data_IF_763180973569
#
_entry.id   IF_763180973569
#
_cell.length_a   1.000
_cell.length_b   1.000
_cell.length_c   1.000
_cell.angle_alpha   90.00
_cell.angle_beta   90.00
_cell.angle_gamma   90.00
#
_symmetry.space_group_name_H-M   'P 1'
#
loop_
_entity.id
_entity.type
_entity.pdbx_description
1 polymer ?
2 non-polymer ?
#
# COMPACT_ATOMS: atom_id res chain seq x y z
N UNK A 40 4.12 18.81 -10.33
CA UNK A 40 4.02 18.52 -8.84
C UNK A 40 3.34 19.68 -8.09
N UNK A 41 3.68 20.85 -8.60
CA UNK A 41 3.10 22.15 -8.12
C UNK A 41 1.54 22.07 -8.28
N UNK A 42 1.08 22.34 -9.51
CA UNK A 42 -0.34 22.11 -9.92
C UNK A 42 -1.11 20.94 -9.32
N UNK A 43 -0.48 19.74 -9.36
CA UNK A 43 -0.98 18.53 -8.81
C UNK A 43 -1.45 18.82 -7.36
N UNK A 44 -0.48 19.24 -6.55
CA UNK A 44 -0.78 19.51 -5.11
C UNK A 44 -1.72 20.67 -4.96
N UNK A 45 -1.29 21.83 -5.56
CA UNK A 45 -1.93 23.13 -5.60
C UNK A 45 -3.40 23.14 -5.74
N UNK A 46 -3.97 22.24 -6.51
CA UNK A 46 -5.41 22.05 -6.66
C UNK A 46 -5.83 20.65 -6.29
N UNK A 47 -5.37 19.72 -7.11
CA UNK A 47 -5.99 18.42 -7.21
C UNK A 47 -5.88 17.69 -5.79
N UNK A 48 -4.66 17.82 -5.16
CA UNK A 48 -4.47 17.15 -3.88
C UNK A 48 -4.57 18.07 -2.66
N UNK A 49 -5.12 19.24 -2.96
CA UNK A 49 -5.84 20.11 -2.01
C UNK A 49 -7.25 19.55 -1.89
N UNK A 50 -7.12 18.36 -1.19
CA UNK A 50 -8.18 17.40 -0.87
C UNK A 50 -7.45 16.32 0.04
N UNK A 51 -6.24 15.82 -0.33
CA UNK A 51 -5.31 15.13 0.62
C UNK A 51 -5.03 15.98 1.83
N UNK A 52 -4.45 17.12 1.57
CA UNK A 52 -4.47 18.28 2.43
C UNK A 52 -5.88 18.83 2.36
N UNK A 53 -6.53 19.24 3.52
CA UNK A 53 -6.18 18.85 4.87
C UNK A 53 -6.92 17.68 5.44
N UNK A 54 -7.95 17.05 4.71
CA UNK A 54 -8.63 15.89 5.31
C UNK A 54 -7.64 14.83 5.90
N UNK A 55 -6.86 14.23 4.92
CA UNK A 55 -5.71 13.43 5.30
C UNK A 55 -4.74 14.27 6.17
N UNK A 56 -4.40 15.45 5.66
CA UNK A 56 -3.38 16.30 6.26
C UNK A 56 -3.51 16.29 7.85
N UNK A 57 -4.60 16.84 8.43
CA UNK A 57 -4.87 16.84 9.86
C UNK A 57 -5.01 15.42 10.36
N UNK A 58 -5.88 14.70 9.69
CA UNK A 58 -6.27 13.45 10.19
C UNK A 58 -5.17 12.31 10.08
N UNK A 59 -3.99 12.64 9.46
CA UNK A 59 -2.84 11.72 9.42
C UNK A 59 -2.50 11.60 10.97
N UNK A 60 -2.59 12.81 11.60
CA UNK A 60 -2.00 12.89 12.89
C UNK A 60 -2.90 11.99 13.84
N UNK A 61 -4.17 12.17 13.65
CA UNK A 61 -5.14 11.34 14.42
C UNK A 61 -4.81 9.79 14.27
N UNK A 62 -4.39 9.48 13.04
CA UNK A 62 -4.24 8.05 12.76
C UNK A 62 -2.78 7.51 12.98
N UNK A 63 -2.00 7.76 11.95
CA UNK A 63 -0.80 6.86 11.57
C UNK A 63 0.09 6.46 12.73
N UNK A 64 0.79 7.51 13.32
CA UNK A 64 1.59 7.40 14.54
C UNK A 64 2.39 6.07 14.72
N UNK A 65 3.61 5.97 14.18
CA UNK A 65 4.38 4.76 14.38
C UNK A 65 3.50 3.53 14.29
N UNK A 66 2.60 3.61 13.25
CA UNK A 66 1.65 2.64 12.95
C UNK A 66 0.90 2.23 14.18
N UNK A 67 -0.12 3.02 14.53
CA UNK A 67 -0.63 3.21 15.88
C UNK A 67 -0.62 2.04 16.81
N UNK A 68 -1.52 0.95 16.54
CA UNK A 68 -1.48 -0.18 17.40
C UNK A 68 -1.49 -1.36 16.40
N UNK A 69 -0.21 -1.75 16.11
CA UNK A 69 -0.04 -3.06 15.53
C UNK A 69 -0.30 -4.08 16.73
N UNK A 70 -0.72 -5.33 16.47
CA UNK A 70 -1.08 -5.92 15.12
C UNK A 70 -2.44 -6.66 15.09
N UNK A 71 -3.57 -5.95 15.56
CA UNK A 71 -4.91 -6.37 15.19
C UNK A 71 -5.30 -5.53 13.95
N UNK A 72 -6.60 -5.67 13.63
CA UNK A 72 -7.33 -4.85 12.63
C UNK A 72 -6.87 -3.36 12.53
N UNK A 73 -5.82 -3.26 11.73
CA UNK A 73 -5.47 -1.94 11.24
C UNK A 73 -4.57 -2.16 10.05
N UNK A 74 -4.82 -3.34 9.35
CA UNK A 74 -4.00 -4.02 8.30
C UNK A 74 -3.11 -3.05 7.39
N UNK A 75 -3.94 -2.09 6.81
CA UNK A 75 -3.49 -1.02 5.91
C UNK A 75 -2.37 -0.28 6.60
N UNK A 76 -2.61 0.20 7.83
CA UNK A 76 -1.67 1.09 8.56
C UNK A 76 -0.43 0.36 9.07
N UNK A 77 -0.54 -0.99 9.00
CA UNK A 77 0.67 -1.73 9.26
C UNK A 77 1.49 -1.66 7.92
N UNK A 78 0.81 -2.06 6.90
CA UNK A 78 1.15 -1.97 5.50
C UNK A 78 -0.15 -2.35 4.74
N UNK A 79 -0.54 -1.54 3.75
CA UNK A 79 0.26 -0.82 2.75
C UNK A 79 1.05 0.43 3.28
N UNK A 80 0.50 1.14 4.31
CA UNK A 80 1.01 2.38 4.76
C UNK A 80 2.50 2.51 5.06
N UNK A 81 3.33 2.62 3.99
CA UNK A 81 4.71 3.02 4.02
C UNK A 81 5.05 3.84 2.80
N UNK A 82 4.47 3.31 1.67
CA UNK A 82 4.75 3.95 0.36
C UNK A 82 3.80 5.08 0.28
N UNK A 83 2.56 4.84 -0.12
CA UNK A 83 1.38 5.67 0.09
C UNK A 83 1.43 6.77 1.14
N UNK A 84 1.81 6.23 2.39
CA UNK A 84 2.03 6.96 3.64
C UNK A 84 2.93 8.18 3.51
N UNK A 85 4.03 7.79 2.85
CA UNK A 85 5.20 8.65 2.63
C UNK A 85 4.95 9.70 1.53
N UNK A 86 3.95 9.52 0.60
CA UNK A 86 3.66 10.40 -0.50
C UNK A 86 3.28 11.76 -0.01
N UNK A 87 2.59 11.63 1.15
CA UNK A 87 2.08 12.87 1.68
C UNK A 87 3.26 13.75 2.07
N UNK A 88 4.39 13.06 2.54
CA UNK A 88 5.53 13.93 3.06
C UNK A 88 6.85 13.12 3.05
N UNK A 89 7.51 12.99 1.85
CA UNK A 89 6.88 13.14 0.55
C UNK A 89 6.80 14.58 0.02
N UNK A 90 5.63 14.86 -0.59
CA UNK A 90 5.16 16.21 -0.81
C UNK A 90 6.36 17.27 -1.06
N UNK A 91 6.42 18.32 -0.22
CA UNK A 91 7.46 19.35 -0.38
C UNK A 91 8.88 18.69 -0.27
N UNK A 92 9.09 18.03 0.83
CA UNK A 92 10.26 17.37 1.27
C UNK A 92 10.92 16.47 0.17
N UNK A 93 10.16 15.96 -0.78
CA UNK A 93 10.85 14.97 -1.67
C UNK A 93 10.16 14.85 -3.09
N UNK A 94 9.25 15.78 -3.36
CA UNK A 94 8.50 15.58 -4.60
C UNK A 94 7.75 16.87 -4.85
N UNK A 95 8.43 18.01 -4.69
CA UNK A 95 7.81 19.29 -5.16
C UNK A 95 8.96 20.35 -5.18
N UNK A 96 9.55 20.38 -3.96
CA UNK A 96 10.67 21.25 -3.63
C UNK A 96 11.90 20.71 -4.36
N UNK A 97 12.13 19.46 -4.11
CA UNK A 97 13.33 18.74 -4.48
C UNK A 97 12.90 17.30 -4.66
N UNK A 98 12.75 16.79 -5.85
CA UNK A 98 12.08 15.47 -6.07
C UNK A 98 11.30 15.44 -7.42
N UNK A 99 12.03 15.47 -8.59
CA UNK A 99 11.53 15.53 -9.96
C UNK A 99 11.55 17.01 -10.42
N UNK A 100 11.00 17.92 -9.66
CA UNK A 100 11.30 19.36 -9.70
C UNK A 100 11.34 19.71 -8.15
N UNK A 101 12.08 20.72 -7.79
CA UNK A 101 13.10 21.44 -8.51
C UNK A 101 14.44 20.72 -8.11
N UNK A 102 15.62 21.36 -8.49
CA UNK A 102 15.86 22.56 -9.20
C UNK A 102 15.02 22.67 -10.53
N UNK A 103 15.13 21.67 -11.45
CA UNK A 103 15.82 20.43 -11.42
C UNK A 103 14.71 19.40 -11.58
N UNK A 104 14.84 18.13 -11.11
CA UNK A 104 16.12 17.47 -10.86
C UNK A 104 16.24 17.04 -9.38
N UNK A 105 17.48 17.24 -8.93
CA UNK A 105 17.99 16.61 -7.69
C UNK A 105 18.48 15.24 -8.29
N UNK A 106 18.14 14.06 -7.66
CA UNK A 106 17.06 13.89 -6.66
C UNK A 106 17.47 14.31 -5.25
N UNK A 107 18.33 13.58 -4.58
CA UNK A 107 19.28 12.52 -5.04
C UNK A 107 18.71 11.28 -5.75
N UNK A 108 18.66 10.17 -4.98
CA UNK A 108 19.11 8.91 -5.61
C UNK A 108 18.10 8.42 -6.66
N UNK A 109 18.49 8.60 -7.99
CA UNK A 109 17.58 8.11 -9.10
C UNK A 109 16.17 8.79 -9.11
N UNK A 110 16.10 10.10 -9.19
CA UNK A 110 14.90 10.91 -9.37
C UNK A 110 14.61 12.00 -8.29
N UNK A 111 14.34 11.65 -7.03
CA UNK A 111 14.24 10.30 -6.46
C UNK A 111 12.76 10.08 -6.18
N UNK A 112 12.03 10.49 -7.26
CA UNK A 112 10.67 10.04 -7.26
C UNK A 112 10.79 8.53 -7.62
N UNK A 113 11.34 8.31 -8.84
CA UNK A 113 11.42 7.07 -9.52
C UNK A 113 11.70 5.88 -8.54
N UNK A 114 12.99 5.80 -8.32
CA UNK A 114 13.53 4.65 -7.63
C UNK A 114 13.08 4.50 -6.11
N UNK A 115 12.54 5.54 -5.51
CA UNK A 115 11.85 5.45 -4.23
C UNK A 115 10.44 4.99 -4.62
N UNK A 116 9.53 5.97 -4.64
CA UNK A 116 8.11 5.70 -4.70
C UNK A 116 7.70 4.66 -5.70
N UNK A 117 8.23 4.85 -6.95
CA UNK A 117 7.85 3.99 -8.04
C UNK A 117 8.26 2.48 -7.89
N UNK A 118 8.77 2.01 -6.70
CA UNK A 118 8.98 0.59 -6.44
C UNK A 118 8.51 0.28 -5.04
N UNK A 119 8.77 1.31 -4.24
CA UNK A 119 8.58 1.35 -2.86
C UNK A 119 7.03 1.22 -2.64
N UNK A 120 6.30 1.92 -3.52
CA UNK A 120 4.85 1.73 -3.82
C UNK A 120 4.60 0.47 -4.67
N UNK A 121 5.19 -0.64 -4.20
CA UNK A 121 5.00 -2.05 -4.51
C UNK A 121 5.91 -2.71 -3.46
N UNK A 122 6.98 -3.32 -4.04
CA UNK A 122 7.98 -4.08 -3.30
C UNK A 122 7.88 -3.83 -1.83
N UNK A 123 8.48 -2.77 -1.33
CA UNK A 123 8.67 -2.45 0.06
C UNK A 123 7.39 -2.19 0.94
N UNK A 124 6.36 -1.59 0.31
CA UNK A 124 5.06 -1.64 1.02
C UNK A 124 4.59 -3.05 1.38
N UNK A 125 4.74 -3.89 0.30
CA UNK A 125 4.31 -5.26 0.18
C UNK A 125 5.36 -6.25 0.81
N UNK A 126 6.56 -5.69 1.03
CA UNK A 126 7.60 -6.49 1.73
C UNK A 126 7.51 -6.30 3.21
N UNK A 127 7.15 -5.08 3.59
CA UNK A 127 6.67 -4.92 4.99
C UNK A 127 5.55 -5.86 5.32
N UNK A 128 4.95 -6.52 4.26
CA UNK A 128 3.51 -7.05 4.37
C UNK A 128 3.16 -8.24 5.34
N UNK A 129 4.29 -8.66 5.91
CA UNK A 129 4.24 -9.71 6.83
C UNK A 129 3.41 -9.12 7.97
N UNK A 130 3.43 -7.79 8.22
CA UNK A 130 2.69 -7.18 9.32
C UNK A 130 1.22 -6.96 8.95
N UNK A 131 0.76 -7.59 7.88
CA UNK A 131 -0.56 -7.89 7.39
C UNK A 131 -0.80 -9.41 7.28
N UNK A 132 0.25 -10.24 7.19
CA UNK A 132 0.08 -11.70 7.26
C UNK A 132 -0.56 -12.08 8.65
N UNK A 133 -0.04 -11.28 9.62
CA UNK A 133 -0.60 -11.29 10.93
C UNK A 133 -1.78 -10.27 10.95
N UNK A 134 -2.79 -10.56 10.08
CA UNK A 134 -4.07 -9.93 10.08
C UNK A 134 -4.95 -10.55 8.95
N UNK A 135 -4.94 -10.05 7.67
CA UNK A 135 -5.46 -10.76 6.49
C UNK A 135 -4.79 -12.14 6.35
N UNK A 136 -5.27 -13.06 7.18
CA UNK A 136 -4.36 -13.82 8.00
C UNK A 136 -5.24 -14.39 9.16
N UNK A 137 -4.96 -13.85 10.46
CA UNK A 137 -5.65 -14.31 11.68
C UNK A 137 -6.95 -13.41 11.83
N UNK A 138 -7.71 -13.43 10.76
CA UNK A 138 -9.10 -13.14 10.81
C UNK A 138 -9.88 -14.24 11.66
N UNK A 139 -9.31 -15.45 11.59
CA UNK A 139 -9.77 -16.71 12.30
C UNK A 139 -8.38 -17.18 12.78
N UNK A 140 -7.77 -18.24 12.22
CA UNK A 140 -6.54 -18.75 12.75
C UNK A 140 -5.99 -19.89 11.79
N UNK A 141 -6.90 -20.84 11.53
CA UNK A 141 -6.45 -22.24 11.15
C UNK A 141 -5.38 -22.63 12.18
N UNK A 142 -5.86 -23.12 13.34
CA UNK A 142 -5.08 -22.91 14.60
C UNK A 142 -3.66 -23.61 14.59
N UNK A 143 -2.64 -22.76 14.84
CA UNK A 143 -1.28 -23.18 15.09
C UNK A 143 -0.63 -23.92 13.88
N UNK A 144 -1.35 -24.58 12.93
CA UNK A 144 -0.89 -25.35 11.85
C UNK A 144 -0.51 -26.84 12.29
N UNK A 145 0.50 -26.94 13.21
CA UNK A 145 0.83 -28.24 13.70
C UNK A 145 1.71 -28.08 14.98
N UNK A 146 2.66 -28.89 15.24
CA UNK A 146 3.69 -28.61 16.24
C UNK A 146 4.46 -27.28 15.90
N UNK A 147 4.66 -27.07 14.55
CA UNK A 147 4.97 -25.71 14.03
C UNK A 147 4.15 -25.52 12.76
N UNK A 148 4.40 -24.44 12.09
CA UNK A 148 4.69 -23.15 12.67
C UNK A 148 3.35 -22.44 12.74
N UNK A 149 2.99 -22.08 14.02
CA UNK A 149 1.68 -21.41 14.34
C UNK A 149 2.00 -19.97 14.64
N UNK A 150 3.28 -19.77 14.95
CA UNK A 150 3.91 -18.55 14.75
C UNK A 150 3.93 -18.09 13.27
N UNK A 151 2.71 -17.71 12.71
CA UNK A 151 2.41 -17.76 11.24
C UNK A 151 3.58 -17.25 10.37
N UNK A 152 4.15 -16.11 10.75
CA UNK A 152 5.21 -15.55 9.91
C UNK A 152 6.51 -16.45 9.75
N UNK A 153 7.70 -15.79 9.75
CA UNK A 153 8.98 -16.57 9.55
C UNK A 153 9.04 -17.26 8.16
N UNK A 154 8.56 -18.50 8.09
CA UNK A 154 8.69 -19.24 6.85
C UNK A 154 7.86 -18.59 5.76
N UNK A 155 6.57 -18.35 6.17
CA UNK A 155 5.53 -17.73 5.33
C UNK A 155 4.84 -16.48 6.01
N UNK A 156 5.55 -15.33 6.29
CA UNK A 156 6.94 -15.18 6.27
C UNK A 156 7.36 -14.92 4.73
N UNK A 157 8.51 -15.48 4.34
CA UNK A 157 9.08 -15.24 3.04
C UNK A 157 8.24 -15.80 1.88
N UNK A 158 7.63 -17.01 2.18
CA UNK A 158 6.64 -17.55 1.34
C UNK A 158 5.32 -16.86 1.71
N UNK A 159 5.30 -15.54 1.60
CA UNK A 159 4.14 -14.64 1.70
C UNK A 159 4.55 -13.34 1.12
N UNK A 160 5.36 -12.61 1.94
CA UNK A 160 5.91 -11.29 1.69
C UNK A 160 6.92 -11.36 0.48
N UNK A 161 7.76 -12.41 0.54
CA UNK A 161 8.73 -12.65 -0.62
C UNK A 161 8.07 -13.31 -1.80
N UNK A 162 6.80 -13.01 -1.93
CA UNK A 162 5.96 -13.30 -3.11
C UNK A 162 5.33 -11.86 -3.39
N UNK A 163 4.59 -11.29 -2.43
CA UNK A 163 3.75 -10.10 -2.70
C UNK A 163 4.67 -8.91 -3.05
N UNK A 164 5.75 -8.83 -2.32
CA UNK A 164 6.97 -8.34 -2.95
C UNK A 164 7.82 -9.53 -3.55
N UNK A 165 7.61 -9.73 -4.91
CA UNK A 165 8.63 -10.34 -5.66
C UNK A 165 8.87 -9.58 -6.99
N UNK A 166 8.05 -8.54 -7.36
CA UNK A 166 8.43 -7.59 -8.50
C UNK A 166 9.65 -6.73 -8.18
N UNK A 167 10.29 -7.25 -7.11
CA UNK A 167 11.60 -6.83 -6.69
C UNK A 167 12.65 -7.05 -7.81
N UNK A 168 12.19 -7.52 -9.02
CA UNK A 168 13.09 -7.65 -10.20
C UNK A 168 13.36 -6.21 -10.77
N UNK A 169 12.47 -5.23 -10.48
CA UNK A 169 12.73 -3.87 -10.86
C UNK A 169 13.92 -3.16 -10.16
N UNK A 170 13.95 -3.22 -8.82
CA UNK A 170 15.15 -2.86 -8.05
C UNK A 170 16.48 -3.18 -8.71
N UNK A 171 16.76 -4.45 -9.01
CA UNK A 171 17.65 -4.77 -10.09
C UNK A 171 17.45 -4.16 -11.51
N UNK A 172 16.71 -4.89 -12.38
CA UNK A 172 16.87 -4.66 -13.90
C UNK A 172 16.34 -3.33 -14.41
N UNK A 173 15.18 -2.91 -13.87
CA UNK A 173 14.58 -1.56 -14.13
C UNK A 173 15.60 -0.54 -13.62
N UNK A 174 16.15 -0.90 -12.47
CA UNK A 174 16.88 0.02 -11.70
C UNK A 174 18.31 0.34 -12.35
N UNK A 175 18.78 -0.77 -12.96
CA UNK A 175 19.99 -0.77 -13.87
C UNK A 175 19.59 0.14 -15.05
N UNK A 176 18.29 0.08 -15.36
CA UNK A 176 17.92 1.06 -16.41
C UNK A 176 17.69 2.47 -15.82
N UNK A 177 18.33 2.81 -14.65
CA UNK A 177 18.51 4.23 -14.18
C UNK A 177 20.01 4.46 -13.89
N UNK A 178 20.81 3.60 -14.62
CA UNK A 178 22.22 3.44 -14.22
C UNK A 178 22.95 2.69 -15.38
N UNK A 179 23.12 3.33 -16.57
CA UNK A 179 22.64 4.60 -17.03
C UNK A 179 21.28 4.27 -17.69
N UNK A 180 20.52 5.28 -18.15
CA UNK A 180 20.68 6.69 -17.82
C UNK A 180 20.72 7.01 -16.36
N UNK A 181 21.89 7.59 -15.93
CA UNK A 181 22.13 7.57 -14.46
C UNK A 181 21.19 8.66 -13.85
N UNK A 182 20.38 8.18 -12.86
CA UNK A 182 19.34 9.12 -12.45
C UNK A 182 19.75 10.21 -11.34
N UNK A 183 20.95 10.75 -11.51
CA UNK A 183 21.50 11.88 -10.84
C UNK A 183 22.59 12.61 -11.74
N UNK A 184 23.55 11.72 -12.23
CA UNK A 184 24.53 12.47 -13.05
C UNK A 184 23.89 13.07 -14.34
N UNK A 185 22.92 12.28 -14.81
CA UNK A 185 22.07 12.62 -15.94
C UNK A 185 21.08 13.66 -15.60
N UNK A 186 20.80 13.77 -14.32
CA UNK A 186 19.62 14.38 -13.65
C UNK A 186 18.44 13.32 -13.52
N UNK A 187 18.06 12.71 -14.67
CA UNK A 187 17.19 11.57 -14.70
C UNK A 187 17.36 10.77 -16.01
N UNK A 188 18.67 10.67 -16.33
CA UNK A 188 18.88 10.73 -17.83
C UNK A 188 18.41 12.09 -18.38
N UNK A 189 18.65 12.47 -19.60
CA UNK A 189 18.96 11.61 -20.77
C UNK A 189 20.46 11.10 -20.62
N UNK A 190 20.81 10.03 -21.27
CA UNK A 190 20.13 9.19 -22.23
C UNK A 190 20.76 7.77 -22.08
N UNK A 191 21.05 7.20 -23.25
CA UNK A 191 21.70 5.90 -23.28
C UNK A 191 20.72 4.72 -23.13
N UNK A 192 19.58 4.95 -23.79
CA UNK A 192 18.75 3.82 -24.19
C UNK A 192 19.08 3.51 -25.69
N UNK A 193 17.98 3.35 -26.43
CA UNK A 193 17.97 2.72 -27.73
C UNK A 193 18.17 1.19 -27.36
N UNK A 194 19.22 0.44 -27.85
CA UNK A 194 19.43 -0.86 -27.34
C UNK A 194 19.27 -1.11 -25.80
N UNK A 195 18.27 -1.93 -25.40
CA UNK A 195 17.28 -2.43 -26.30
C UNK A 195 15.90 -2.34 -25.60
N UNK A 196 15.38 -1.08 -25.56
CA UNK A 196 14.01 -0.97 -25.10
C UNK A 196 12.99 -1.79 -25.85
N UNK A 197 13.41 -2.09 -27.10
CA UNK A 197 12.65 -2.95 -28.06
C UNK A 197 12.80 -4.42 -27.61
N UNK A 198 14.09 -4.85 -27.77
CA UNK A 198 14.49 -6.24 -27.63
C UNK A 198 14.39 -6.89 -26.15
N UNK A 199 14.34 -6.04 -25.13
CA UNK A 199 14.13 -6.42 -23.76
C UNK A 199 12.86 -5.75 -23.23
N UNK A 200 11.78 -6.06 -23.99
CA UNK A 200 10.42 -5.81 -23.57
C UNK A 200 10.01 -6.86 -22.45
N UNK A 201 10.83 -7.88 -22.38
CA UNK A 201 11.00 -8.72 -21.23
C UNK A 201 11.35 -7.73 -19.99
N UNK A 202 12.60 -7.79 -19.51
CA UNK A 202 12.94 -7.15 -18.27
C UNK A 202 13.07 -5.63 -18.38
N UNK A 203 11.89 -5.05 -18.13
CA UNK A 203 11.64 -3.63 -17.93
C UNK A 203 10.19 -3.57 -17.60
N UNK A 204 9.55 -2.64 -18.38
CA UNK A 204 8.28 -2.99 -18.91
C UNK A 204 8.47 -4.23 -19.81
N UNK A 205 7.45 -5.03 -19.91
CA UNK A 205 6.16 -4.86 -19.21
C UNK A 205 6.34 -5.72 -17.91
N UNK A 206 7.59 -6.27 -17.73
CA UNK A 206 7.80 -7.43 -16.82
C UNK A 206 7.27 -7.32 -15.37
N UNK A 207 7.28 -6.14 -14.76
CA UNK A 207 6.91 -5.95 -13.40
C UNK A 207 5.48 -6.41 -13.14
N UNK A 208 4.59 -6.36 -14.20
CA UNK A 208 3.43 -7.27 -14.17
C UNK A 208 3.75 -8.59 -14.90
N UNK A 209 4.32 -8.58 -16.10
CA UNK A 209 4.35 -9.72 -17.03
C UNK A 209 3.01 -10.52 -16.99
N UNK A 210 3.08 -11.68 -16.29
CA UNK A 210 2.00 -12.39 -15.65
C UNK A 210 2.38 -12.74 -14.17
N UNK A 211 3.57 -12.21 -13.80
CA UNK A 211 4.09 -12.28 -12.46
C UNK A 211 3.07 -11.95 -11.41
N UNK A 212 2.62 -10.70 -11.42
CA UNK A 212 1.63 -10.37 -10.45
C UNK A 212 0.16 -10.83 -10.91
N UNK A 213 0.09 -12.07 -11.38
CA UNK A 213 -1.21 -12.81 -11.52
C UNK A 213 -1.36 -13.67 -10.24
N UNK A 214 -0.28 -13.65 -9.41
CA UNK A 214 -0.28 -14.18 -8.01
C UNK A 214 -1.62 -14.06 -7.31
N UNK A 215 -2.32 -12.89 -7.11
CA UNK A 215 -3.49 -12.97 -6.27
C UNK A 215 -4.70 -13.60 -6.91
N UNK A 216 -4.66 -13.97 -8.23
CA UNK A 216 -5.63 -14.83 -8.79
C UNK A 216 -5.23 -16.31 -8.37
N UNK A 217 -4.05 -16.69 -8.92
CA UNK A 217 -3.73 -18.11 -9.19
C UNK A 217 -3.60 -18.95 -7.83
N UNK A 218 -2.91 -18.51 -6.81
CA UNK A 218 -2.80 -19.25 -5.57
C UNK A 218 -3.01 -18.25 -4.40
N UNK A 219 -2.37 -17.03 -4.60
CA UNK A 219 -2.46 -16.07 -3.49
C UNK A 219 -3.80 -15.59 -3.62
N UNK A 220 -4.57 -15.18 -2.59
CA UNK A 220 -4.38 -15.06 -1.14
C UNK A 220 -4.75 -16.43 -0.49
N UNK A 221 -5.64 -17.20 -1.16
CA UNK A 221 -6.36 -18.37 -0.61
C UNK A 221 -5.42 -19.38 0.06
N UNK A 222 -4.27 -19.53 -0.61
CA UNK A 222 -3.49 -20.67 -0.42
C UNK A 222 -2.87 -20.94 1.01
N UNK A 223 -3.37 -20.22 1.97
CA UNK A 223 -2.94 -20.11 3.34
C UNK A 223 -3.66 -21.17 4.12
N UNK A 224 -4.66 -21.83 3.44
CA UNK A 224 -5.42 -22.77 4.14
C UNK A 224 -6.56 -22.02 4.88
N UNK A 225 -6.17 -21.01 5.74
CA UNK A 225 -7.17 -20.29 6.46
C UNK A 225 -7.86 -19.28 5.50
N UNK A 226 -7.11 -18.96 4.41
CA UNK A 226 -7.71 -18.05 3.42
C UNK A 226 -8.49 -18.88 2.40
N UNK A 227 -8.68 -20.21 2.65
CA UNK A 227 -9.61 -21.08 2.03
C UNK A 227 -10.69 -21.23 3.25
N UNK A 228 -11.03 -20.08 3.98
CA UNK A 228 -11.98 -20.02 5.05
C UNK A 228 -12.23 -18.59 5.42
N UNK A 229 -12.31 -17.76 4.43
CA UNK A 229 -12.53 -16.30 4.60
C UNK A 229 -12.90 -15.79 3.21
N UNK A 230 -13.66 -14.73 3.25
CA UNK A 230 -14.37 -14.13 2.08
C UNK A 230 -15.13 -15.11 1.16
N UNK A 231 -14.40 -15.98 0.54
CA UNK A 231 -14.94 -17.00 -0.31
C UNK A 231 -15.97 -17.95 0.42
N UNK A 232 -15.73 -18.16 1.73
CA UNK A 232 -16.74 -18.75 2.67
C UNK A 232 -17.55 -17.58 3.23
N UNK A 233 -18.85 -17.57 2.79
CA UNK A 233 -19.70 -16.66 3.53
C UNK A 233 -19.78 -16.99 5.00
N UNK A 234 -19.23 -18.17 5.38
CA UNK A 234 -18.81 -18.45 6.76
C UNK A 234 -17.75 -17.54 7.35
N UNK A 235 -17.72 -16.22 6.94
CA UNK A 235 -16.81 -15.29 7.50
C UNK A 235 -17.23 -13.88 7.03
N UNK A 236 -16.69 -12.91 7.73
CA UNK A 236 -16.71 -11.43 7.64
C UNK A 236 -18.09 -10.89 8.03
N UNK A 237 -19.10 -11.49 7.35
CA UNK A 237 -20.46 -11.36 7.65
C UNK A 237 -20.73 -11.42 9.17
N UNK A 238 -21.01 -12.69 9.62
CA UNK A 238 -21.26 -12.92 11.05
C UNK A 238 -20.12 -12.39 11.83
N UNK A 239 -18.95 -12.55 11.29
CA UNK A 239 -17.75 -12.29 12.05
C UNK A 239 -17.13 -11.00 11.44
N UNK A 240 -17.81 -9.89 11.88
CA UNK A 240 -17.42 -8.58 11.51
C UNK A 240 -18.61 -7.67 11.75
N UNK A 241 -19.78 -8.30 11.75
CA UNK A 241 -20.97 -7.66 12.44
C UNK A 241 -20.77 -7.46 13.96
N UNK A 242 -19.98 -8.42 14.51
CA UNK A 242 -19.76 -8.31 15.99
C UNK A 242 -19.06 -9.66 16.44
N UNK A 243 -18.06 -10.18 15.67
CA UNK A 243 -17.21 -11.27 16.14
C UNK A 243 -15.77 -11.13 15.47
N UNK A 244 -14.84 -11.33 16.55
CA UNK A 244 -13.40 -11.58 16.47
C UNK A 244 -12.66 -10.25 16.38
N UNK A 245 -13.22 -9.40 15.51
CA UNK A 245 -12.47 -8.15 15.20
C UNK A 245 -13.37 -6.95 15.27
N UNK A 246 -12.67 -5.82 14.86
CA UNK A 246 -13.33 -4.51 14.61
C UNK A 246 -14.48 -4.73 13.53
N UNK A 247 -15.53 -3.96 13.75
CA UNK A 247 -16.89 -4.35 13.41
C UNK A 247 -17.13 -4.09 11.90
N UNK A 248 -18.19 -3.28 11.65
CA UNK A 248 -18.79 -2.92 10.37
C UNK A 248 -17.86 -2.75 9.16
N UNK A 249 -16.61 -2.31 9.49
CA UNK A 249 -15.72 -2.15 8.40
C UNK A 249 -15.08 -3.55 8.09
N UNK A 250 -14.79 -4.25 9.21
CA UNK A 250 -14.42 -5.65 9.16
C UNK A 250 -15.65 -6.50 8.62
N UNK A 251 -16.93 -5.95 8.62
CA UNK A 251 -17.79 -6.70 7.70
C UNK A 251 -17.38 -6.49 6.20
N UNK A 252 -17.11 -5.17 5.85
CA UNK A 252 -17.00 -4.82 4.51
C UNK A 252 -15.93 -5.52 3.72
N UNK A 253 -14.90 -6.04 4.52
CA UNK A 253 -13.77 -6.75 3.92
C UNK A 253 -14.11 -8.24 3.62
N UNK A 254 -15.40 -8.42 3.40
CA UNK A 254 -15.81 -9.39 2.47
C UNK A 254 -15.41 -9.03 1.09
N UNK A 255 -15.04 -7.79 0.81
CA UNK A 255 -14.84 -7.31 -0.54
C UNK A 255 -13.80 -6.25 -0.70
N UNK A 256 -13.71 -5.39 0.32
CA UNK A 256 -12.53 -4.58 0.49
C UNK A 256 -11.16 -5.36 0.49
N UNK A 257 -11.34 -6.65 0.98
CA UNK A 257 -10.24 -7.56 1.12
C UNK A 257 -9.34 -7.45 -0.12
N UNK A 258 -10.00 -7.63 -1.30
CA UNK A 258 -9.21 -7.97 -2.46
C UNK A 258 -8.50 -6.66 -2.93
N UNK A 259 -9.01 -5.47 -2.52
CA UNK A 259 -8.50 -4.15 -2.86
C UNK A 259 -7.35 -3.71 -1.91
N UNK A 260 -6.83 -4.67 -1.18
CA UNK A 260 -5.68 -4.53 -0.27
C UNK A 260 -4.45 -4.95 -1.01
N UNK A 261 -4.58 -5.91 -1.92
CA UNK A 261 -3.41 -6.43 -2.59
C UNK A 261 -3.53 -6.32 -4.10
N UNK A 262 -4.51 -5.69 -4.70
CA UNK A 262 -4.44 -5.40 -6.22
C UNK A 262 -4.70 -3.91 -6.52
N UNK A 263 -4.39 -3.16 -5.48
CA UNK A 263 -4.48 -1.74 -5.49
C UNK A 263 -2.99 -1.36 -5.81
N UNK A 264 -2.98 -0.34 -6.58
CA UNK A 264 -1.91 0.41 -7.23
C UNK A 264 -0.97 -0.56 -8.01
N UNK A 265 -0.15 -1.31 -7.27
CA UNK A 265 0.97 -2.08 -7.80
C UNK A 265 0.59 -3.09 -8.85
N UNK A 266 -0.37 -4.00 -8.57
CA UNK A 266 -0.76 -5.02 -9.54
C UNK A 266 -0.89 -4.42 -10.93
N UNK A 267 -1.89 -3.54 -11.24
CA UNK A 267 -2.14 -3.04 -12.66
C UNK A 267 -1.14 -2.07 -13.17
N UNK A 268 -0.04 -1.77 -12.42
CA UNK A 268 0.71 -0.62 -12.85
C UNK A 268 1.63 -0.78 -14.07
N UNK A 269 1.99 -2.06 -14.28
CA UNK A 269 2.80 -2.34 -15.56
C UNK A 269 2.21 -1.83 -16.88
N UNK A 270 0.86 -1.90 -16.95
CA UNK A 270 0.24 -1.45 -18.15
C UNK A 270 0.29 0.14 -18.27
N UNK A 271 0.55 0.76 -17.10
CA UNK A 271 0.61 2.25 -17.00
C UNK A 271 1.99 2.74 -17.45
N UNK A 272 3.05 2.02 -16.98
CA UNK A 272 4.40 2.28 -17.34
C UNK A 272 4.78 1.99 -18.79
N UNK A 273 4.22 0.83 -19.24
CA UNK A 273 4.22 0.42 -20.64
C UNK A 273 3.84 1.61 -21.55
N UNK A 274 2.70 2.24 -21.36
CA UNK A 274 2.50 3.45 -22.11
C UNK A 274 2.08 4.53 -21.11
N UNK A 275 3.02 5.29 -20.57
CA UNK A 275 4.43 5.31 -20.98
C UNK A 275 5.21 5.84 -19.87
N UNK A 276 6.43 5.37 -19.86
CA UNK A 276 7.60 5.88 -19.15
C UNK A 276 8.91 5.14 -19.71
N UNK A 277 8.98 5.18 -21.02
CA UNK A 277 10.05 4.54 -21.75
C UNK A 277 9.93 5.25 -23.16
N UNK A 278 11.09 5.58 -23.76
CA UNK A 278 11.24 6.26 -25.06
C UNK A 278 10.28 7.45 -25.38
N UNK A 279 10.50 7.97 -26.61
CA UNK A 279 9.66 8.87 -27.35
C UNK A 279 10.56 9.99 -27.85
N UNK A 280 11.17 10.60 -26.82
CA UNK A 280 12.19 11.56 -26.99
C UNK A 280 12.48 12.01 -25.56
N UNK A 281 13.64 11.54 -25.11
CA UNK A 281 14.10 11.70 -23.79
C UNK A 281 14.08 13.24 -23.45
N UNK A 282 13.77 13.57 -22.17
CA UNK A 282 13.52 14.96 -21.68
C UNK A 282 11.99 15.16 -21.74
N UNK A 283 11.38 15.42 -22.92
CA UNK A 283 9.94 15.38 -22.87
C UNK A 283 9.53 13.92 -23.13
N UNK A 284 9.52 13.25 -22.01
CA UNK A 284 8.71 12.03 -21.95
C UNK A 284 9.47 10.93 -22.54
N UNK A 285 10.31 10.18 -21.67
CA UNK A 285 10.38 10.32 -20.22
C UNK A 285 11.23 11.56 -19.81
N UNK A 286 10.66 12.50 -19.04
CA UNK A 286 9.92 12.24 -17.81
C UNK A 286 8.42 12.56 -17.96
N UNK A 287 7.54 11.56 -18.20
CA UNK A 287 6.15 11.81 -18.51
C UNK A 287 5.32 11.72 -17.16
N UNK A 288 5.61 12.76 -16.34
CA UNK A 288 5.01 12.75 -14.97
C UNK A 288 3.51 13.05 -14.94
N UNK A 289 3.18 13.92 -15.94
CA UNK A 289 1.77 14.20 -16.41
C UNK A 289 0.81 12.98 -16.07
N UNK A 290 0.43 12.10 -17.04
CA UNK A 290 -0.60 11.08 -16.69
C UNK A 290 -0.08 10.02 -15.73
N UNK A 291 0.93 9.20 -16.20
CA UNK A 291 1.40 7.91 -15.54
C UNK A 291 1.75 7.98 -14.01
N UNK A 292 2.00 9.15 -13.41
CA UNK A 292 2.37 9.15 -12.04
C UNK A 292 1.22 9.60 -11.13
N UNK A 293 0.17 10.05 -11.83
CA UNK A 293 -0.81 10.87 -11.01
C UNK A 293 -1.73 10.04 -10.06
N UNK A 294 -1.95 8.77 -10.53
CA UNK A 294 -2.87 7.82 -9.84
C UNK A 294 -2.20 7.31 -8.59
N UNK A 295 -0.93 6.94 -8.71
CA UNK A 295 -0.30 6.31 -7.52
C UNK A 295 -0.17 7.50 -6.53
N UNK A 296 0.01 8.75 -7.03
CA UNK A 296 0.24 9.67 -5.93
C UNK A 296 -1.07 10.34 -5.55
N UNK A 297 -2.28 9.82 -5.90
CA UNK A 297 -3.46 10.18 -5.16
C UNK A 297 -3.55 9.52 -3.73
N UNK A 298 -2.62 8.57 -3.51
CA UNK A 298 -2.48 7.91 -2.14
C UNK A 298 -2.55 8.93 -0.99
N UNK A 299 -2.13 10.19 -1.23
CA UNK A 299 -2.35 11.19 -0.26
C UNK A 299 -3.77 11.44 0.21
N UNK A 300 -4.78 10.87 -0.45
CA UNK A 300 -6.03 10.86 0.12
C UNK A 300 -6.11 9.66 1.11
N UNK A 301 -5.44 9.88 2.33
CA UNK A 301 -5.73 9.08 3.52
C UNK A 301 -7.09 9.52 4.03
N UNK A 302 -8.19 9.02 3.41
CA UNK A 302 -9.56 9.20 3.82
C UNK A 302 -10.37 7.89 3.48
N UNK A 303 -10.54 7.52 2.21
CA UNK A 303 -11.18 6.27 1.98
C UNK A 303 -10.17 5.12 2.15
N UNK A 304 -8.89 5.48 1.99
CA UNK A 304 -7.82 4.55 2.46
C UNK A 304 -8.09 4.13 3.89
N UNK A 305 -7.96 5.13 4.72
CA UNK A 305 -8.03 4.73 6.12
C UNK A 305 -9.45 4.14 6.42
N UNK A 306 -10.50 4.50 5.63
CA UNK A 306 -11.86 4.37 6.15
C UNK A 306 -12.11 2.92 6.66
N UNK A 307 -11.56 1.96 5.98
CA UNK A 307 -11.75 0.58 6.37
C UNK A 307 -10.61 0.13 7.21
N UNK A 308 -10.53 0.86 8.37
CA UNK A 308 -9.58 0.44 9.45
C UNK A 308 -10.01 -0.95 10.07
N UNK A 309 -10.80 -0.84 11.11
CA UNK A 309 -11.33 -1.97 11.90
C UNK A 309 -11.04 -1.83 13.33
N UNK A 310 -10.16 -2.73 13.85
CA UNK A 310 -10.17 -2.92 15.32
C UNK A 310 -9.61 -1.74 16.19
N UNK A 311 -8.83 -0.97 15.42
CA UNK A 311 -8.29 0.22 15.99
C UNK A 311 -8.83 1.42 15.22
N UNK A 312 -10.04 1.33 14.62
CA UNK A 312 -10.94 2.50 14.46
C UNK A 312 -12.25 2.04 15.10
N UNK A 313 -12.39 2.46 16.33
CA UNK A 313 -13.44 2.00 17.18
C UNK A 313 -12.87 0.71 17.94
N UNK A 314 -12.82 0.87 19.28
CA UNK A 314 -11.83 0.23 20.11
C UNK A 314 -10.45 0.77 19.74
N UNK A 315 -10.37 2.13 19.64
CA UNK A 315 -9.17 2.79 19.11
C UNK A 315 -8.20 3.19 20.22
N UNK A 316 -8.89 3.79 21.25
CA UNK A 316 -8.16 4.50 22.23
C UNK A 316 -7.74 5.79 21.41
N UNK A 317 -6.48 6.16 21.46
CA UNK A 317 -5.98 7.46 21.18
C UNK A 317 -6.38 7.95 19.80
N UNK A 318 -7.13 9.01 19.74
CA UNK A 318 -7.46 9.72 18.51
C UNK A 318 -8.89 9.29 18.11
N UNK A 319 -9.72 9.22 19.12
CA UNK A 319 -11.15 8.75 19.20
C UNK A 319 -12.19 9.64 18.43
N UNK A 320 -11.64 10.04 17.24
CA UNK A 320 -12.33 10.99 16.32
C UNK A 320 -12.19 10.52 14.87
N UNK A 321 -12.83 9.36 14.68
CA UNK A 321 -12.85 8.54 13.39
C UNK A 321 -14.28 8.05 13.10
N UNK A 322 -14.40 7.48 11.93
CA UNK A 322 -15.68 6.88 11.45
C UNK A 322 -16.07 5.64 12.20
N UNK A 323 -17.38 5.50 12.42
CA UNK A 323 -17.66 4.50 13.47
C UNK A 323 -19.18 4.26 13.59
N UNK A 324 -19.83 4.70 14.71
CA UNK A 324 -21.39 4.56 15.09
C UNK A 324 -21.86 5.90 15.60
N UNK A 325 -21.38 6.29 16.81
CA UNK A 325 -21.88 7.54 17.37
C UNK A 325 -21.49 8.67 16.40
N UNK A 326 -20.20 8.63 16.05
CA UNK A 326 -19.76 9.23 14.76
C UNK A 326 -19.86 10.78 14.60
N UNK A 327 -18.78 11.57 14.23
CA UNK A 327 -17.39 11.21 14.03
C UNK A 327 -16.51 11.14 15.28
N UNK A 328 -17.20 10.93 16.38
CA UNK A 328 -16.56 10.77 17.72
C UNK A 328 -17.34 9.71 18.62
N UNK A 329 -16.58 8.73 19.07
CA UNK A 329 -16.90 7.86 20.16
C UNK A 329 -18.16 6.94 19.75
N UNK A 330 -18.91 6.59 20.78
CA UNK A 330 -18.39 6.36 22.14
C UNK A 330 -17.42 5.15 22.18
N UNK A 331 -16.21 5.62 22.46
CA UNK A 331 -15.03 4.86 22.45
C UNK A 331 -14.08 5.37 23.54
N UNK A 332 -14.37 4.89 24.74
CA UNK A 332 -13.40 4.94 25.85
C UNK A 332 -12.09 4.24 25.57
N UNK A 333 -12.21 3.03 25.03
CA UNK A 333 -11.01 2.32 24.72
C UNK A 333 -11.11 0.88 25.23
N UNK A 334 -10.20 0.66 26.16
CA UNK A 334 -9.78 -0.71 26.41
C UNK A 334 -9.21 -1.37 25.15
N UNK A 335 -9.81 -2.44 24.78
CA UNK A 335 -9.22 -3.41 23.95
C UNK A 335 -9.69 -4.81 24.42
N UNK A 336 -10.93 -5.10 24.21
CA UNK A 336 -11.69 -6.21 24.73
C UNK A 336 -12.43 -6.66 23.51
N UNK A 337 -11.59 -6.94 22.48
CA UNK A 337 -12.08 -7.48 21.16
C UNK A 337 -12.64 -6.33 20.31
N UNK A 338 -13.90 -6.58 19.81
CA UNK A 338 -14.54 -5.72 18.87
C UNK A 338 -15.16 -4.41 19.43
N UNK A 339 -16.04 -3.72 18.56
CA UNK A 339 -16.77 -2.61 19.07
C UNK A 339 -18.28 -2.89 18.79
N UNK A 340 -19.15 -2.46 19.72
CA UNK A 340 -20.54 -2.47 19.36
C UNK A 340 -20.81 -1.20 18.62
N UNK A 341 -22.02 -0.79 18.25
CA UNK A 341 -22.29 0.58 17.93
C UNK A 341 -23.15 1.16 19.06
N UNK A 342 -22.49 1.41 20.26
CA UNK A 342 -21.08 1.89 20.27
C UNK A 342 -20.38 1.23 21.50
N UNK A 343 -20.22 1.99 22.61
CA UNK A 343 -19.40 1.78 23.72
C UNK A 343 -20.05 0.77 24.69
N UNK A 344 -20.32 -0.38 24.01
CA UNK A 344 -20.78 -1.57 24.62
C UNK A 344 -19.74 -2.57 24.14
N UNK A 345 -20.10 -3.85 24.35
CA UNK A 345 -19.53 -5.06 23.76
C UNK A 345 -18.08 -4.91 23.38
N UNK A 346 -17.17 -4.81 24.33
CA UNK A 346 -17.43 -4.58 25.70
C UNK A 346 -16.37 -3.54 26.15
N UNK A 347 -16.80 -2.45 26.87
CA UNK A 347 -15.93 -2.02 27.96
C UNK A 347 -15.90 -3.25 28.91
N UNK A 348 -14.71 -3.58 29.38
CA UNK A 348 -13.60 -2.58 29.48
X LIG B 1 7.20 -0.33 -10.74
X LIG B 1 8.34 -1.22 -11.25
X LIG B 1 7.97 -2.08 -12.44
X LIG B 1 6.75 -2.91 -12.06
X LIG B 1 5.82 -2.25 -11.09
X LIG B 1 5.87 -1.06 -10.40
X LIG B 1 5.32 -0.26 -9.48
X LIG B 1 4.92 0.72 -8.64
X LIG B 1 4.39 1.49 -7.66
X LIG B 1 4.11 2.62 -6.99
X LIG B 1 3.71 3.57 -6.13
X LIG B 1 3.44 4.74 -5.51
X LIG B 1 3.08 5.74 -4.69
X LIG B 1 2.85 7.00 -4.27
X LIG B 1 2.53 8.08 -3.52
X LIG B 1 6.87 0.71 -11.83
X LIG B 1 7.88 0.42 -9.56
X LIG B 1 4.53 -3.02 -11.03
X LIG B 1 3.69 0.46 -6.78
X LIG B 1 2.68 5.02 -3.42
X LIG B 1 8.69 -1.88 -10.45
X LIG B 1 9.20 -0.62 -11.54
X LIG B 1 8.79 -2.73 -12.71
X LIG B 1 7.75 -1.45 -13.29
X LIG B 1 7.12 -3.84 -11.61
X LIG B 1 6.23 -3.20 -12.97
X LIG B 1 4.61 -0.97 -9.11
X LIG B 1 5.46 1.51 -9.09
X LIG B 1 4.58 3.29 -7.68
X LIG B 1 3.31 2.91 -5.38
X LIG B 1 3.77 5.36 -6.32
X LIG B 1 3.09 7.49 -5.20
X LIG B 1 2.28 7.88 -2.51
X LIG B 1 6.19 1.48 -11.47
X LIG B 1 7.46 1.39 -9.33
X LIG B 1 4.15 -3.24 -12.02
X LIG B 1 4.03 -0.57 -6.93
X LIG B 1 2.72 3.94 -3.46
#
# INVERSE_FOLDING_TARGET
MNGTEGPNFYVPFSNKTGVVRSPFEAPQYYLAEPWQFSMLAAYMFLLIMLGFPINFLTLYVTVQHKKLRTPLNYILLNLAVADLFMVFGGFTTTLYTSLHGYFVFGPTGCNLEGFFATLGGEIALWSLVVLAIERYVVVCKPMSNFRFGENHAIMGVAFTWVMALACAAPPLVGWSRYIPEGMQCSCGIDYYTPHEETNNESFVIYMFVVHFIIPLIVIFFCYGQLVFTVKEAAAQQQESATTQKAEKEVTRMVIIMVIAFLICWLPYAGVAFYIFTHQGSDFGPIFMTIPAFFAKTSAVYNPVIYIMMNKQFRNCMVTTLCCGKNPLGDDEASTTVSKTETSQVAPA
RET C1 C2 C3 C4 C5 C6 C7 C8 C9 C10 C11 C12 C13 C14 C15 C16 C17 C18 C19 C20 H21 H22 H31 H32 H41 H42 H7 H8 H10 H11 H12 H14 H15 H163 H173 H183 H193 H203
#
